data_IF_693498651194
#
_entry.id   IF_693498651194
#
_cell.length_a   1.000
_cell.length_b   1.000
_cell.length_c   1.000
_cell.angle_alpha   90.00
_cell.angle_beta   90.00
_cell.angle_gamma   90.00
#
_symmetry.space_group_name_H-M   'P 1'
#
loop_
_entity.id
_entity.type
_entity.pdbx_description
1 polymer ?
#
# COMPACT_ATOMS: atom_id res chain seq x y z
N UNK A 1 -48.72 -25.23 -27.25
CA UNK A 1 -47.06 -26.02 -26.75
C UNK A 1 -46.26 -24.66 -27.40
N UNK A 2 -45.59 -24.20 -26.52
CA UNK A 2 -44.71 -23.33 -26.76
C UNK A 2 -43.99 -22.69 -25.24
N UNK A 3 -43.64 -23.29 -24.46
CA UNK A 3 -43.25 -22.26 -23.04
C UNK A 3 -42.03 -23.07 -22.38
N UNK A 4 -41.63 -23.79 -23.35
CA UNK A 4 -40.54 -25.06 -22.80
C UNK A 4 -38.98 -24.09 -23.09
N UNK A 5 -38.76 -23.22 -23.86
CA UNK A 5 -37.05 -22.87 -24.31
C UNK A 5 -36.96 -21.48 -23.84
N UNK A 6 -37.18 -20.71 -23.35
CA UNK A 6 -36.88 -19.54 -22.43
C UNK A 6 -36.04 -19.47 -20.66
N UNK A 7 -36.06 -20.70 -20.38
CA UNK A 7 -35.65 -20.80 -19.54
C UNK A 7 -33.61 -21.32 -18.87
N UNK A 8 -32.89 -21.04 -20.04
CA UNK A 8 -31.79 -21.63 -20.34
C UNK A 8 -30.75 -20.66 -20.24
N UNK A 9 -31.18 -19.12 -20.10
CA UNK A 9 -30.36 -18.21 -20.57
C UNK A 9 -29.99 -17.52 -19.99
N UNK A 10 -30.01 -17.71 -18.33
CA UNK A 10 -29.85 -16.48 -17.34
C UNK A 10 -29.04 -17.46 -16.19
N UNK A 11 -27.98 -17.91 -16.73
CA UNK A 11 -27.30 -18.89 -15.59
C UNK A 11 -25.35 -18.91 -15.88
N UNK A 12 -25.17 -17.41 -16.49
CA UNK A 12 -23.80 -17.57 -17.11
C UNK A 12 -23.11 -15.92 -16.60
N UNK A 13 -24.01 -14.88 -15.93
CA UNK A 13 -23.06 -13.99 -15.35
C UNK A 13 -23.41 -14.47 -13.81
N UNK A 14 -22.17 -14.80 -13.41
CA UNK A 14 -21.50 -15.18 -13.02
C UNK A 14 -20.11 -14.67 -12.14
N UNK A 15 -19.75 -13.22 -12.18
CA UNK A 15 -19.24 -12.61 -10.90
C UNK A 15 -17.76 -12.81 -11.37
N UNK A 16 -17.13 -12.60 -12.16
CA UNK A 16 -15.42 -12.08 -11.66
C UNK A 16 -15.35 -11.10 -10.57
N UNK A 17 -16.21 -11.17 -9.82
CA UNK A 17 -16.29 -9.97 -8.37
C UNK A 17 -13.75 -10.25 -8.49
N UNK A 18 -13.36 -9.91 -9.29
CA UNK A 18 -11.98 -9.66 -9.07
C UNK A 18 -11.44 -9.17 -7.57
N UNK A 19 -11.03 -9.50 -6.67
CA UNK A 19 -10.96 -9.04 -5.30
C UNK A 19 -9.79 -7.51 -5.65
N UNK A 20 -10.34 -6.74 -6.04
CA UNK A 20 -10.15 -5.50 -5.71
C UNK A 20 -9.09 -5.66 -4.32
N UNK A 21 -8.24 -6.15 -4.29
CA UNK A 21 -7.24 -6.24 -2.64
C UNK A 21 -6.42 -4.73 -2.68
N UNK A 22 -7.16 -3.84 -1.71
CA UNK A 22 -6.48 -2.58 -1.35
C UNK A 22 -5.17 -2.73 -1.20
N UNK A 23 -4.20 -1.61 -1.70
CA UNK A 23 -2.91 -2.03 -1.52
C UNK A 23 -2.12 -1.90 0.16
N UNK A 24 -3.74 -1.65 1.27
CA UNK A 24 -2.64 -1.83 1.76
C UNK A 24 -3.52 -3.41 2.74
N UNK A 25 -4.49 -4.03 2.04
CA UNK A 25 -4.85 -5.48 2.26
C UNK A 25 -3.08 -6.50 1.66
N UNK A 26 -3.28 -5.73 0.60
CA UNK A 26 -1.94 -6.35 0.03
C UNK A 26 -0.88 -6.77 0.93
N UNK A 27 -0.29 -5.27 1.52
CA UNK A 27 0.82 -5.07 2.04
C UNK A 27 0.99 -6.16 3.43
N UNK A 28 -0.42 -6.16 4.33
CA UNK A 28 -0.38 -6.98 5.29
C UNK A 28 -0.25 -7.98 5.39
N UNK A 29 -0.06 -8.70 4.24
CA UNK A 29 0.47 -10.57 3.93
C UNK A 29 1.74 -10.28 3.53
N UNK A 30 2.96 -9.11 3.11
CA UNK A 30 3.72 -9.23 2.68
C UNK A 30 4.70 -8.67 4.56
N UNK A 31 4.20 -8.07 5.42
CA UNK A 31 4.79 -7.91 6.92
C UNK A 31 4.18 -8.95 7.90
N UNK A 32 5.50 -9.08 8.59
CA UNK A 32 5.22 -10.26 9.81
C UNK A 32 4.80 -8.97 10.79
N UNK A 33 3.36 -9.70 11.82
CA UNK A 33 2.40 -9.01 12.68
C UNK A 33 3.76 -9.03 13.64
N UNK A 34 2.98 -7.96 14.23
CA UNK A 34 4.18 -7.98 15.44
C UNK A 34 5.71 -7.46 15.32
N UNK A 35 5.77 -7.25 14.29
CA UNK A 35 7.68 -7.55 13.92
C UNK A 35 8.05 -6.43 14.74
N UNK A 36 7.28 -5.00 15.50
CA UNK A 36 7.62 -4.02 15.67
C UNK A 36 7.55 -4.29 17.47
N UNK A 37 6.95 -5.38 17.79
CA UNK A 37 6.52 -4.88 19.17
C UNK A 37 7.37 -4.39 20.05
N UNK A 38 8.39 -5.15 20.14
CA UNK A 38 9.74 -4.57 21.08
C UNK A 38 10.88 -3.66 20.90
N UNK A 39 10.42 -2.83 19.55
CA UNK A 39 11.15 -1.62 19.62
C UNK A 39 10.70 -0.30 20.52
N UNK A 40 11.31 0.64 21.15
CA UNK A 40 10.86 1.90 21.69
C UNK A 40 10.53 2.99 20.54
N UNK A 41 9.82 3.98 21.19
CA UNK A 41 9.26 4.84 20.77
C UNK A 41 10.05 5.81 19.82
N UNK A 42 11.26 5.59 19.71
CA UNK A 42 12.72 6.05 19.65
C UNK A 42 13.03 5.70 18.42
N UNK A 43 13.08 4.20 18.51
CA UNK A 43 13.37 2.99 17.29
C UNK A 43 12.18 3.29 16.28
N UNK A 44 10.52 3.35 16.66
CA UNK A 44 9.35 3.50 16.00
C UNK A 44 9.74 4.89 15.16
N UNK A 45 10.10 5.82 15.76
CA UNK A 45 10.73 7.00 14.94
C UNK A 45 11.56 6.93 13.74
N UNK A 46 12.46 6.13 14.20
CA UNK A 46 13.46 5.99 13.41
C UNK A 46 13.15 5.42 12.32
N UNK A 47 12.44 3.93 12.66
CA UNK A 47 12.24 3.28 11.54
C UNK A 47 10.92 4.20 10.58
N UNK A 48 10.19 4.83 11.03
CA UNK A 48 9.17 5.58 10.55
C UNK A 48 9.95 7.12 9.66
N UNK A 49 10.47 7.33 9.84
CA UNK A 49 11.35 7.96 9.03
C UNK A 49 11.94 7.31 8.10
N UNK A 50 12.77 5.54 8.04
CA UNK A 50 13.59 5.37 7.08
C UNK A 50 12.21 4.64 6.17
N UNK A 51 11.54 4.30 6.23
CA UNK A 51 10.20 3.48 5.61
C UNK A 51 9.91 4.73 4.72
N UNK A 52 9.21 5.88 5.11
CA UNK A 52 8.49 6.74 4.87
C UNK A 52 9.05 7.60 3.78
N UNK A 53 10.74 7.65 3.97
CA UNK A 53 11.65 8.47 3.22
C UNK A 53 11.57 7.35 1.67
N UNK A 54 12.31 5.86 2.13
CA UNK A 54 12.10 5.26 0.78
C UNK A 54 11.03 4.87 0.13
N UNK A 55 9.05 5.22 0.73
CA UNK A 55 8.27 5.27 -0.05
C UNK A 55 8.08 6.37 -0.90
N UNK A 56 8.56 7.38 -0.65
CA UNK A 56 8.51 8.53 -1.44
C UNK A 56 9.94 8.36 -2.63
N UNK A 57 10.75 7.80 -1.92
CA UNK A 57 11.52 7.16 -3.36
C UNK A 57 11.17 6.42 -4.68
N UNK A 58 10.03 5.06 -3.91
CA UNK A 58 9.58 4.56 -5.06
C UNK A 58 8.76 5.18 -5.53
N UNK A 59 7.52 5.95 -5.08
CA UNK A 59 6.86 6.94 -5.33
C UNK A 59 7.14 7.97 -6.95
N UNK A 60 8.17 8.41 -6.41
CA UNK A 60 9.01 9.13 -8.10
C UNK A 60 9.44 8.17 -8.44
N UNK A 61 10.18 6.82 -8.56
CA UNK A 61 10.14 6.42 -9.78
C UNK A 61 9.47 6.16 -10.31
N UNK A 62 8.11 5.11 -9.87
CA UNK A 62 6.75 4.70 -10.35
C UNK A 62 6.60 6.07 -11.09
N UNK A 63 6.51 7.20 -10.64
CA UNK A 63 5.64 8.46 -11.28
C UNK A 63 7.15 8.71 -12.85
N UNK A 64 8.52 8.71 -12.41
CA UNK A 64 9.21 8.50 -13.71
C UNK A 64 9.05 7.88 -14.77
N UNK A 65 8.75 6.49 -14.46
CA UNK A 65 8.25 5.17 -15.20
C UNK A 65 7.46 5.36 -16.58
N UNK A 66 6.60 6.57 -16.08
CA UNK A 66 5.31 6.95 -17.12
C UNK A 66 4.51 6.64 -17.47
N UNK A 67 3.17 6.72 -17.88
CA UNK A 67 1.91 6.39 -18.30
C UNK A 67 1.98 5.18 -19.24
N UNK A 68 2.42 5.00 -19.95
CA UNK A 68 2.99 4.02 -20.67
C UNK A 68 2.66 2.59 -20.85
N UNK A 69 2.54 1.68 -21.71
CA UNK A 69 2.43 0.54 -21.24
C UNK A 69 3.77 -0.49 -20.61
N UNK A 70 4.63 0.42 -21.10
CA UNK A 70 6.25 0.32 -19.80
C UNK A 70 7.09 0.16 -19.32
N UNK A 71 6.04 1.46 -18.99
CA UNK A 71 6.41 2.20 -17.65
C UNK A 71 5.47 1.70 -16.43
N UNK A 72 3.96 1.28 -17.04
CA UNK A 72 3.20 0.70 -16.14
C UNK A 72 4.02 -0.79 -15.47
N UNK A 73 4.42 -1.70 -16.34
CA UNK A 73 4.98 -2.65 -16.40
C UNK A 73 6.46 -2.51 -15.76
N UNK A 74 7.13 -1.71 -15.74
CA UNK A 74 8.50 -1.76 -14.78
C UNK A 74 7.67 -1.01 -13.52
N UNK A 75 7.39 -0.02 -13.25
CA UNK A 75 6.33 0.52 -11.98
C UNK A 75 5.66 -1.29 -10.72
N UNK A 76 4.80 -1.84 -12.06
CA UNK A 76 4.29 -3.04 -11.40
C UNK A 76 5.56 -3.96 -11.05
N UNK A 77 6.34 -4.30 -11.93
CA UNK A 77 7.43 -5.52 -11.55
C UNK A 77 8.47 -4.99 -10.42
N UNK A 78 9.31 -3.88 -11.02
CA UNK A 78 10.12 -3.39 -9.83
C UNK A 78 10.29 -2.68 -9.03
N UNK A 79 8.85 -1.64 -8.67
CA UNK A 79 8.93 -1.16 -7.78
C UNK A 79 7.68 -1.05 -6.45
N UNK A 80 6.47 -1.77 -7.48
CA UNK A 80 5.09 -2.05 -6.80
C UNK A 80 5.67 -3.27 -5.13
N UNK A 81 5.68 -4.56 -5.17
CA UNK A 81 6.25 -5.06 -5.13
C UNK A 81 6.54 -4.43 -3.04
N UNK A 82 8.41 -4.15 -3.44
CA UNK A 82 8.78 -2.97 -2.52
C UNK A 82 7.85 -2.04 -1.94
N UNK A 83 6.99 -1.16 -2.63
CA UNK A 83 6.16 -0.63 -1.89
C UNK A 83 5.09 -1.28 -1.37
N UNK A 84 4.73 -1.66 -1.70
CA UNK A 84 3.45 -2.84 -0.62
C UNK A 84 3.73 -3.14 0.68
N UNK A 85 5.16 -3.26 0.62
CA UNK A 85 5.67 -4.29 1.48
C UNK A 85 6.00 -3.09 2.65
N UNK A 86 6.83 -1.60 2.41
CA UNK A 86 6.72 -0.64 2.74
C UNK A 86 5.74 -0.16 3.68
N UNK A 87 4.37 0.03 2.40
CA UNK A 87 3.16 0.17 3.33
C UNK A 87 2.69 -0.58 4.26
N UNK A 88 2.86 -1.87 4.04
CA UNK A 88 2.40 -2.85 5.40
C UNK A 88 3.24 -2.65 6.40
N UNK A 89 4.79 -2.33 6.06
CA UNK A 89 5.79 -2.06 7.49
C UNK A 89 5.21 -0.93 7.99
N UNK A 90 4.94 0.09 7.64
CA UNK A 90 4.02 1.65 8.12
C UNK A 90 3.14 1.19 8.90
N UNK A 91 2.03 0.53 8.46
CA UNK A 91 0.77 0.28 9.01
C UNK A 91 0.77 -0.56 10.34
N UNK A 92 1.66 -1.67 10.01
CA UNK A 92 2.17 -2.29 11.22
C UNK A 92 3.15 -1.07 12.67
N UNK A 93 3.40 -0.41 12.38
CA UNK A 93 4.67 0.69 12.92
C UNK A 93 3.73 1.61 13.61
N UNK A 94 2.70 1.85 12.83
CA UNK A 94 1.79 3.07 12.80
C UNK A 94 0.70 2.43 14.49
N UNK A 95 0.43 0.94 14.46
CA UNK A 95 -0.62 0.26 14.72
C UNK A 95 0.72 0.12 16.39
N UNK A 96 1.74 -0.34 16.02
CA UNK A 96 2.71 -0.64 17.57
C UNK A 96 2.58 0.77 18.19
N UNK A 97 2.86 1.92 17.73
CA UNK A 97 3.35 3.35 17.87
C UNK A 97 2.12 3.80 19.16
N UNK A 98 0.29 3.61 18.38
CA UNK A 98 -0.35 4.06 18.94
C UNK A 98 -0.82 3.04 20.33
N UNK A 99 -0.24 1.49 20.19
CA UNK A 99 -0.44 1.05 21.65
C UNK A 99 0.39 1.32 22.29
N UNK A 100 1.66 1.69 22.36
CA UNK A 100 2.75 2.25 22.87
C UNK A 100 2.26 3.78 23.35
N UNK A 101 1.18 4.48 23.27
CA UNK A 101 1.31 5.54 23.07
C UNK A 101 2.45 6.83 22.70
N UNK A 102 3.19 6.32 21.51
CA UNK A 102 4.32 6.78 20.95
C UNK A 102 3.85 8.39 21.08
N UNK A 103 4.47 9.96 21.39
CA UNK A 103 4.31 11.62 21.16
C UNK A 103 4.99 11.54 19.65
N UNK A 104 4.98 10.12 19.00
CA UNK A 104 6.07 11.06 17.38
C UNK A 104 4.40 10.61 16.41
N UNK A 105 4.51 11.90 15.51
CA UNK A 105 3.77 11.42 14.03
C UNK A 105 4.48 10.43 12.97
N UNK A 106 4.04 9.13 13.08
CA UNK A 106 4.66 8.39 12.05
C UNK A 106 5.23 8.60 10.54
N UNK A 107 4.04 9.39 10.16
CA UNK A 107 3.71 9.85 8.82
C UNK A 107 4.55 11.20 9.02
N UNK A 108 5.12 11.74 9.56
CA UNK A 108 5.84 12.94 9.21
C UNK A 108 6.67 12.78 8.14
N UNK A 109 7.12 12.42 7.75
CA UNK A 109 8.53 12.03 6.72
C UNK A 109 7.89 12.43 5.29
N UNK A 110 6.20 11.31 5.21
CA UNK A 110 5.41 11.56 4.46
C UNK A 110 4.75 12.75 3.96
N UNK A 111 4.74 13.51 5.09
CA UNK A 111 3.90 14.78 4.75
C UNK A 111 4.78 16.09 4.72
N UNK A 112 6.20 15.85 5.43
CA UNK A 112 7.00 16.89 4.57
C UNK A 112 7.28 17.33 3.20
N UNK A 113 7.18 16.24 2.10
CA UNK A 113 6.92 16.87 0.97
C UNK A 113 5.66 16.92 0.38
N UNK A 114 4.96 16.92 0.85
CA UNK A 114 3.32 17.81 0.47
C UNK A 114 3.36 19.58 0.76
N UNK A 115 4.16 19.78 1.49
CA UNK A 115 4.71 21.25 1.91
C UNK A 115 5.75 21.65 1.29
N UNK A 116 6.51 20.95 0.59
CA UNK A 116 7.73 21.27 -0.21
C UNK A 116 7.42 21.53 -1.67
N UNK A 117 6.59 20.83 -2.35
CA UNK A 117 6.05 20.60 -3.39
C UNK A 117 4.78 22.01 -3.51
N UNK A 118 4.01 22.51 -2.24
CA UNK A 118 3.15 23.45 -2.23
C UNK A 118 4.14 25.24 -2.40
N UNK A 119 5.09 25.09 -2.24
CA UNK A 119 6.19 26.12 -1.75
C UNK A 119 6.26 26.75 -2.75
N UNK A 120 6.79 25.72 -4.36
CA UNK A 120 7.41 25.55 -5.88
C UNK A 120 6.30 25.95 -6.17
#
# INVERSE_FOLDING_TARGET
>A
MTVRTQLVGILAAATVSGCAASDDASGRFLVQPDRYQLYSCRELSEAAQTIGARQLELEGLMAKAGPDASGRFMSTIAYRPEYLQLRGQMNELRKTSAEKKCKFNPDAALGARVSDQVIR
#
